data_IF_492234128851
#
_entry.id   IF_492234128851
#
_cell.length_a   1.000
_cell.length_b   1.000
_cell.length_c   1.000
_cell.angle_alpha   90.00
_cell.angle_beta   90.00
_cell.angle_gamma   90.00
#
_symmetry.space_group_name_H-M   'P 1'
#
loop_
_entity.id
_entity.type
_entity.pdbx_description
1 polymer ?
#
# COMPACT_ATOMS: atom_id res chain seq x y z
N UNK A 1 17.89 15.34 12.68
CA UNK A 1 18.16 14.80 14.09
C UNK A 1 16.94 15.64 15.12
N UNK A 2 16.57 14.49 15.51
CA UNK A 2 15.35 14.53 16.42
C UNK A 2 15.61 14.85 17.78
N UNK A 3 15.95 15.37 18.28
CA UNK A 3 16.13 15.31 19.77
C UNK A 3 15.08 14.62 20.93
N UNK A 4 15.56 13.53 21.88
CA UNK A 4 14.97 12.83 21.96
C UNK A 4 14.11 13.71 23.16
N UNK A 5 12.54 13.70 24.12
CA UNK A 5 12.39 14.55 25.07
C UNK A 5 13.26 14.16 26.37
N UNK A 6 13.29 15.35 27.11
CA UNK A 6 14.19 14.88 28.65
C UNK A 6 13.27 14.03 29.33
N UNK A 7 12.24 14.36 29.55
CA UNK A 7 11.50 13.43 30.33
C UNK A 7 11.34 12.08 30.35
N UNK A 8 11.81 11.07 28.74
CA UNK A 8 12.35 10.04 28.42
C UNK A 8 13.35 9.53 28.56
N UNK A 9 13.88 10.55 28.90
CA UNK A 9 15.76 10.51 29.26
C UNK A 9 15.71 10.30 30.91
N UNK A 10 14.64 10.78 31.52
CA UNK A 10 14.89 10.97 33.12
C UNK A 10 14.08 9.17 33.70
N UNK A 11 13.30 9.26 33.13
CA UNK A 11 12.17 7.82 33.01
C UNK A 11 13.00 6.56 33.08
N UNK A 12 14.00 6.72 32.23
CA UNK A 12 14.88 5.08 31.66
C UNK A 12 16.37 5.69 33.05
N UNK A 13 16.56 6.33 33.76
CA UNK A 13 17.59 6.76 34.59
C UNK A 13 16.87 6.21 36.13
N UNK A 14 15.58 6.67 36.27
CA UNK A 14 14.81 6.51 37.49
C UNK A 14 14.73 4.90 37.62
N UNK A 15 14.53 4.28 35.94
CA UNK A 15 13.99 2.70 36.43
C UNK A 15 15.87 1.97 36.25
N UNK A 16 16.49 2.36 35.97
CA UNK A 16 17.85 1.94 36.07
C UNK A 16 18.44 1.97 37.63
N UNK A 17 18.19 2.52 38.25
CA UNK A 17 18.66 3.40 39.77
C UNK A 17 17.57 2.52 40.64
N UNK A 18 16.48 1.77 40.09
CA UNK A 18 15.24 1.16 40.89
C UNK A 18 15.84 -0.48 40.53
N UNK A 19 16.88 -0.76 39.83
CA UNK A 19 17.06 -2.05 39.43
C UNK A 19 18.56 -2.82 39.82
N UNK A 20 18.81 -1.95 40.82
CA UNK A 20 20.38 -2.33 40.94
C UNK A 20 20.03 -3.24 42.36
N UNK A 21 20.93 -4.22 42.95
CA UNK A 21 21.49 -5.22 44.05
C UNK A 21 20.41 -6.32 43.84
N UNK A 22 20.68 -7.32 43.20
CA UNK A 22 20.35 -8.97 43.90
C UNK A 22 21.52 -9.36 43.07
N UNK A 23 22.10 -10.51 44.33
CA UNK A 23 23.48 -11.36 44.18
C UNK A 23 23.34 -12.55 43.17
N UNK A 24 23.83 -12.51 42.39
CA UNK A 24 24.12 -13.83 41.85
C UNK A 24 24.82 -15.23 42.63
N UNK A 25 24.38 -15.76 43.05
CA UNK A 25 24.52 -17.55 43.49
C UNK A 25 24.90 -18.12 42.44
N UNK A 26 26.49 -18.34 42.18
CA UNK A 26 26.99 -19.64 41.50
C UNK A 26 26.83 -20.74 42.09
N UNK A 27 25.96 -21.74 41.60
CA UNK A 27 26.36 -23.31 41.90
C UNK A 27 27.18 -23.34 41.49
N UNK A 28 28.42 -24.41 41.53
CA UNK A 28 29.65 -25.06 41.31
C UNK A 28 29.85 -26.32 42.15
N UNK A 29 30.18 -27.28 41.51
CA UNK A 29 29.75 -28.70 42.35
C UNK A 29 30.98 -29.35 42.44
N UNK A 30 31.32 -30.23 43.68
CA UNK A 30 32.04 -31.39 43.71
C UNK A 30 32.54 -31.38 45.07
N UNK A 31 32.67 -32.83 45.67
CA UNK A 31 33.27 -34.05 46.47
C UNK A 31 33.13 -34.25 47.54
N UNK A 32 32.78 -35.33 47.76
CA UNK A 32 33.12 -35.98 48.27
C UNK A 32 33.22 -36.38 50.04
N UNK A 33 32.67 -37.47 50.51
CA UNK A 33 32.77 -38.35 51.65
C UNK A 33 34.29 -38.46 52.39
N UNK A 34 33.96 -38.03 53.87
CA UNK A 34 34.30 -39.80 54.48
C UNK A 34 33.24 -39.43 55.55
N UNK A 35 33.07 -41.39 56.13
CA UNK A 35 32.42 -41.49 57.15
C UNK A 35 33.30 -41.57 58.40
N UNK A 36 33.20 -41.30 59.80
CA UNK A 36 33.52 -42.05 60.56
C UNK A 36 32.62 -42.12 61.97
N UNK A 37 32.60 -43.58 62.11
CA UNK A 37 31.92 -44.05 63.45
C UNK A 37 32.08 -43.50 64.51
N UNK A 38 31.11 -44.19 65.69
CA UNK A 38 30.70 -43.88 67.24
C UNK A 38 30.17 -44.19 67.79
N UNK A 39 30.18 -45.42 68.65
CA UNK A 39 28.86 -46.16 69.47
C UNK A 39 29.11 -45.63 70.40
N UNK A 40 28.00 -45.32 71.33
CA UNK A 40 27.53 -46.21 72.36
C UNK A 40 26.00 -46.03 72.84
N UNK A 41 25.33 -47.26 73.54
CA UNK A 41 24.14 -47.34 74.04
C UNK A 41 24.04 -47.18 75.49
N UNK A 42 22.96 -47.55 76.06
CA UNK A 42 21.74 -46.70 76.39
C UNK A 42 21.16 -46.04 77.88
N UNK A 43 20.24 -45.52 77.64
CA UNK A 43 19.26 -45.38 78.86
C UNK A 43 17.83 -45.13 78.82
N UNK A 44 16.95 -45.60 79.17
CA UNK A 44 15.59 -45.49 79.86
C UNK A 44 13.84 -44.92 78.71
N UNK A 45 13.67 -45.84 78.58
CA UNK A 45 12.23 -45.08 78.07
C UNK A 45 11.34 -44.19 79.16
N UNK A 46 11.44 -43.09 78.46
CA UNK A 46 10.10 -42.67 79.14
C UNK A 46 8.79 -42.49 77.62
N UNK A 47 7.94 -43.12 78.10
CA UNK A 47 6.56 -42.85 76.54
C UNK A 47 5.63 -41.47 77.24
N UNK A 48 6.06 -40.78 76.58
CA UNK A 48 4.98 -39.72 76.31
C UNK A 48 4.74 -39.55 75.01
N UNK A 49 3.14 -39.76 75.35
CA UNK A 49 2.45 -39.98 74.24
C UNK A 49 2.67 -38.68 72.86
N UNK A 50 3.29 -39.33 72.21
CA UNK A 50 3.37 -38.23 71.17
C UNK A 50 2.02 -38.08 70.03
N UNK A 51 1.15 -37.96 70.91
CA UNK A 51 -0.58 -37.42 70.51
C UNK A 51 -0.31 -35.65 69.54
N UNK A 52 0.37 -36.23 68.50
CA UNK A 52 -0.63 -35.33 67.26
C UNK A 52 -0.51 -33.51 67.58
N UNK A 53 0.81 -32.99 67.75
CA UNK A 53 1.19 -31.78 67.13
C UNK A 53 0.66 -31.82 65.60
N UNK A 54 -0.95 -31.66 65.12
CA UNK A 54 -0.63 -31.24 63.80
C UNK A 54 0.04 -29.96 63.62
N UNK A 55 1.49 -29.89 62.94
CA UNK A 55 1.63 -28.41 62.56
C UNK A 55 0.78 -27.64 61.99
N UNK A 56 -0.04 -26.77 62.88
CA UNK A 56 -1.04 -25.45 62.46
C UNK A 56 0.07 -24.93 60.46
N UNK A 57 -0.81 -25.74 59.85
CA UNK A 57 -0.46 -25.14 58.49
C UNK A 57 -0.44 -23.68 58.72
N UNK A 58 0.34 -22.82 58.21
CA UNK A 58 0.90 -21.30 58.30
C UNK A 58 -0.23 -20.83 57.54
N UNK A 59 -1.07 -19.68 57.39
CA UNK A 59 -2.27 -19.47 56.87
C UNK A 59 -1.41 -19.12 55.16
N UNK A 60 -2.10 -19.44 54.23
CA UNK A 60 -1.53 -19.43 52.77
C UNK A 60 -1.58 -17.43 53.27
N UNK A 61 -0.23 -17.35 52.00
CA UNK A 61 -0.49 -15.69 52.13
C UNK A 61 -1.68 -15.00 50.84
N UNK A 62 -1.92 -13.69 51.08
CA UNK A 62 -3.14 -13.37 50.45
C UNK A 62 -2.77 -14.02 48.98
N UNK A 63 -1.82 -13.64 48.40
CA UNK A 63 -2.01 -14.12 47.20
C UNK A 63 -2.52 -15.62 46.49
N UNK A 64 -2.04 -16.95 47.15
CA UNK A 64 -2.30 -17.90 46.97
C UNK A 64 -3.78 -18.15 47.65
N UNK A 65 -4.53 -17.19 48.74
CA UNK A 65 -5.86 -17.66 49.11
C UNK A 65 -6.54 -16.46 47.98
N UNK A 66 -6.38 -15.95 47.15
CA UNK A 66 -6.88 -15.47 45.94
C UNK A 66 -6.48 -16.25 44.95
N UNK A 67 -5.80 -17.06 44.85
CA UNK A 67 -5.75 -17.84 43.52
C UNK A 67 -6.49 -18.98 43.36
N UNK A 68 -6.62 -19.68 44.88
CA UNK A 68 -7.55 -20.59 45.26
C UNK A 68 -9.15 -20.23 45.38
N UNK A 69 -9.49 -18.97 45.58
CA UNK A 69 -10.76 -18.57 45.69
C UNK A 69 -11.30 -18.18 44.34
N UNK A 70 -10.62 -17.98 43.32
CA UNK A 70 -10.70 -17.28 41.60
C UNK A 70 -11.79 -18.37 41.10
N UNK A 71 -12.92 -17.61 40.73
CA UNK A 71 -14.29 -18.44 40.45
C UNK A 71 -13.23 -18.98 38.60
N UNK A 72 -13.50 -19.91 38.49
CA UNK A 72 -12.88 -20.61 37.29
C UNK A 72 -13.45 -19.94 36.33
N UNK A 73 -12.99 -19.15 35.15
CA UNK A 73 -13.21 -18.28 34.04
C UNK A 73 -14.29 -19.47 33.18
N UNK A 74 -15.45 -19.43 32.92
CA UNK A 74 -16.45 -20.38 32.27
C UNK A 74 -15.68 -20.55 31.00
N UNK A 75 -15.80 -21.79 30.53
CA UNK A 75 -15.40 -22.19 29.19
C UNK A 75 -15.41 -21.31 27.86
N UNK A 76 -16.66 -21.23 27.71
CA UNK A 76 -17.77 -20.57 27.11
C UNK A 76 -16.94 -18.83 26.81
N UNK A 77 -17.08 -18.01 27.91
CA UNK A 77 -15.86 -16.54 27.57
C UNK A 77 -14.93 -16.86 27.21
N UNK A 78 -13.52 -18.10 27.80
CA UNK A 78 -12.58 -18.17 27.16
C UNK A 78 -12.75 -18.50 25.38
N UNK A 79 -13.80 -19.29 25.34
CA UNK A 79 -13.82 -19.42 23.59
C UNK A 79 -14.26 -18.28 23.06
N UNK A 80 -15.41 -17.43 23.68
CA UNK A 80 -15.55 -16.16 22.79
C UNK A 80 -14.13 -15.32 22.79
N UNK A 81 -13.01 -14.96 23.65
CA UNK A 81 -12.01 -14.29 24.17
C UNK A 81 -11.01 -14.90 22.87
N UNK A 82 -10.82 -16.13 22.69
CA UNK A 82 -10.31 -16.72 21.66
C UNK A 82 -11.00 -16.23 20.34
N UNK A 83 -11.95 -16.54 19.49
CA UNK A 83 -12.52 -16.15 18.55
C UNK A 83 -12.91 -14.75 18.33
N UNK A 84 -12.76 -13.69 19.47
CA UNK A 84 -12.83 -12.56 18.97
C UNK A 84 -12.06 -11.65 18.27
N UNK A 85 -10.60 -12.02 18.25
CA UNK A 85 -9.98 -11.59 17.06
C UNK A 85 -9.76 -11.87 16.01
N UNK A 86 -10.17 -12.86 15.79
CA UNK A 86 -10.62 -14.23 13.84
C UNK A 86 -11.47 -12.79 13.55
N UNK A 87 -13.15 -13.26 14.89
CA UNK A 87 -14.25 -12.33 14.11
C UNK A 87 -13.94 -10.70 13.56
N UNK A 88 -12.94 -10.15 14.54
CA UNK A 88 -12.72 -8.81 14.00
C UNK A 88 -11.78 -8.50 13.12
N UNK A 89 -11.21 -9.40 13.08
CA UNK A 89 -9.99 -9.60 11.22
C UNK A 89 -11.34 -9.97 10.09
N UNK A 90 -12.13 -10.92 10.26
CA UNK A 90 -13.33 -10.78 9.51
C UNK A 90 -13.93 -9.91 9.51
N UNK A 91 -14.86 -8.81 10.35
CA UNK A 91 -15.66 -7.59 10.45
C UNK A 91 -14.76 -6.99 9.70
N UNK A 92 -13.62 -6.32 9.84
CA UNK A 92 -13.09 -5.54 9.51
C UNK A 92 -12.40 -5.41 7.87
N UNK A 93 -12.38 -7.08 7.55
CA UNK A 93 -11.79 -7.24 5.95
C UNK A 93 -13.34 -7.22 5.52
N UNK A 94 -14.74 -7.72 5.90
CA UNK A 94 -16.13 -7.41 5.07
C UNK A 94 -16.55 -6.06 5.78
N UNK A 95 -15.98 -5.29 6.09
CA UNK A 95 -16.01 -3.30 5.60
C UNK A 95 -15.31 -3.18 4.58
N UNK A 96 -13.90 -3.49 4.64
CA UNK A 96 -13.23 -3.04 3.77
C UNK A 96 -14.15 -2.44 1.95
N UNK A 97 -14.29 -1.74 2.09
CA UNK A 97 -15.06 -1.23 0.84
C UNK A 97 -14.96 -1.69 -0.58
N UNK A 98 -15.49 -3.29 -1.30
CA UNK A 98 -15.17 -3.69 -2.04
C UNK A 98 -14.91 -2.63 -2.99
N UNK A 99 -13.55 -2.68 -3.94
CA UNK A 99 -13.28 -1.91 -4.70
C UNK A 99 -13.85 -2.84 -5.87
N UNK A 100 -15.09 -1.89 -6.07
CA UNK A 100 -16.06 -2.34 -7.37
C UNK A 100 -14.81 -3.09 -8.55
N UNK A 101 -14.97 -3.97 -8.89
CA UNK A 101 -14.20 -4.33 -9.88
C UNK A 101 -14.21 -3.71 -11.19
N UNK A 102 -13.41 -2.75 -11.19
CA UNK A 102 -13.62 -1.77 -12.47
C UNK A 102 -13.92 -2.85 -13.60
N UNK A 103 -15.18 -2.42 -13.83
CA UNK A 103 -15.38 -3.04 -15.12
C UNK A 103 -14.77 -1.96 -16.53
N UNK A 104 -14.72 -2.69 -17.52
CA UNK A 104 -14.21 -1.49 -18.70
C UNK A 104 -12.91 -1.05 -18.96
N UNK A 105 -13.05 -0.26 -20.03
CA UNK A 105 -11.86 0.53 -20.17
C UNK A 105 -10.40 0.25 -18.77
N UNK A 106 -11.13 1.16 -17.75
CA UNK A 106 -10.04 1.72 -15.83
C UNK A 106 -10.01 0.56 -15.31
N UNK A 107 -10.26 -0.96 -15.86
CA UNK A 107 -9.74 -2.18 -15.17
C UNK A 107 -8.53 -2.59 -15.96
N UNK A 108 -8.74 -2.90 -17.15
CA UNK A 108 -7.91 -2.73 -18.17
C UNK A 108 -6.69 -1.89 -18.08
N UNK A 109 -6.72 -0.89 -17.64
CA UNK A 109 -5.85 0.12 -17.37
C UNK A 109 -4.77 0.13 -16.15
N UNK A 110 -5.79 -0.54 -15.06
CA UNK A 110 -5.30 -0.85 -13.29
C UNK A 110 -4.08 -1.92 -13.69
N UNK A 111 -4.60 -2.95 -14.47
CA UNK A 111 -3.46 -4.00 -14.72
C UNK A 111 -2.44 -3.88 -15.02
N UNK A 112 -2.54 -2.80 -16.06
CA UNK A 112 -1.27 -2.28 -17.15
C UNK A 112 -0.08 -1.11 -16.69
N UNK A 113 -1.11 -0.60 -15.69
CA UNK A 113 -0.19 0.76 -15.19
C UNK A 113 0.91 0.34 -14.36
N UNK A 114 1.19 -0.54 -13.88
CA UNK A 114 2.18 -1.51 -13.15
C UNK A 114 3.73 -0.83 -14.08
N UNK A 115 3.96 -0.65 -14.62
CA UNK A 115 5.28 -0.33 -15.58
C UNK A 115 5.31 0.77 -15.99
N UNK A 116 4.01 1.81 -15.83
CA UNK A 116 4.09 3.56 -15.52
C UNK A 116 4.43 3.72 -14.39
N UNK A 117 3.79 3.11 -12.82
CA UNK A 117 3.88 3.34 -11.85
C UNK A 117 5.46 3.39 -10.93
N UNK A 118 6.52 2.59 -12.51
CA UNK A 118 8.02 2.90 -12.05
C UNK A 118 8.77 4.21 -11.99
N UNK A 119 7.98 4.83 -12.63
CA UNK A 119 8.89 6.66 -12.96
C UNK A 119 7.68 7.64 -12.21
N UNK A 120 6.24 7.21 -12.94
CA UNK A 120 5.31 7.87 -11.98
C UNK A 120 4.64 7.99 -10.84
N UNK A 121 4.91 7.37 -9.92
CA UNK A 121 4.52 6.64 -8.53
C UNK A 121 3.33 5.47 -8.88
N UNK A 122 3.18 4.80 -7.52
CA UNK A 122 2.15 3.53 -7.69
C UNK A 122 1.03 4.28 -7.77
N UNK A 123 0.66 5.87 -6.94
CA UNK A 123 0.00 6.91 -6.39
C UNK A 123 -0.37 8.06 -7.83
N UNK A 124 0.83 8.19 -8.55
CA UNK A 124 0.72 8.66 -9.91
C UNK A 124 1.19 10.51 -8.99
N UNK A 125 2.02 10.03 -7.69
CA UNK A 125 2.52 11.20 -7.23
C UNK A 125 3.97 12.04 -8.05
N UNK A 126 4.46 11.07 -9.24
CA UNK A 126 5.71 11.44 -9.71
C UNK A 126 7.16 10.68 -9.46
N UNK A 127 8.33 11.19 -9.70
CA UNK A 127 9.27 10.74 -9.56
C UNK A 127 10.33 10.59 -10.48
N UNK A 128 10.46 9.97 -11.27
CA UNK A 128 12.10 9.91 -12.25
C UNK A 128 10.45 10.66 -13.62
N UNK A 129 8.76 10.04 -13.43
CA UNK A 129 8.59 10.69 -14.71
C UNK A 129 7.47 12.06 -13.78
N UNK A 130 6.74 12.66 -14.37
CA UNK A 130 5.93 13.69 -14.13
C UNK A 130 5.03 13.07 -13.21
N UNK A 131 4.55 14.01 -12.90
CA UNK A 131 3.27 14.38 -11.32
C UNK A 131 2.11 13.58 -12.76
N UNK A 132 1.18 12.96 -12.09
CA UNK A 132 -0.35 12.70 -13.03
C UNK A 132 -1.55 13.09 -11.92
N UNK A 133 -1.50 12.38 -10.79
CA UNK A 133 -2.91 13.07 -9.76
C UNK A 133 -2.56 14.59 -9.74
N UNK A 134 -3.73 14.63 -9.24
CA UNK A 134 -4.31 15.89 -8.67
C UNK A 134 -4.71 16.93 -10.09
N UNK A 135 -5.45 16.35 -11.00
CA UNK A 135 -5.53 16.61 -12.32
C UNK A 135 -4.75 17.61 -13.00
N UNK A 136 -3.19 16.67 -12.96
CA UNK A 136 -2.21 17.33 -13.85
C UNK A 136 -2.09 16.76 -15.10
N UNK A 137 -2.45 15.41 -15.07
CA UNK A 137 -2.69 14.83 -16.54
C UNK A 137 -3.73 15.71 -17.72
N UNK A 138 -5.15 16.23 -16.69
CA UNK A 138 -5.99 16.87 -17.30
C UNK A 138 -5.34 18.35 -17.38
N UNK A 139 -4.93 19.05 -16.81
CA UNK A 139 -4.10 20.16 -16.90
C UNK A 139 -2.98 20.08 -18.10
N UNK A 140 -2.30 19.10 -18.37
CA UNK A 140 -1.15 19.30 -19.93
C UNK A 140 -1.97 18.59 -20.67
N UNK A 141 -2.96 17.53 -20.95
CA UNK A 141 -3.57 16.94 -21.69
C UNK A 141 -5.40 17.72 -21.23
N UNK A 142 -5.98 18.35 -21.68
CA UNK A 142 -7.24 18.69 -21.90
C UNK A 142 -8.29 17.80 -22.97
N UNK A 143 -7.66 17.20 -24.08
CA UNK A 143 -7.95 16.23 -24.57
C UNK A 143 -7.85 14.89 -24.70
N UNK A 144 -8.32 13.75 -24.40
CA UNK A 144 -7.77 12.46 -24.47
C UNK A 144 -7.19 12.19 -25.55
N UNK A 145 -7.57 12.67 -26.75
CA UNK A 145 -6.79 12.37 -27.79
C UNK A 145 -5.48 12.57 -27.84
N UNK A 146 -5.08 13.66 -27.69
CA UNK A 146 -3.80 13.75 -27.14
C UNK A 146 -2.74 13.41 -26.30
N UNK A 147 -3.66 12.96 -25.20
CA UNK A 147 -2.56 12.13 -24.22
C UNK A 147 -2.88 10.40 -24.94
N UNK A 148 -3.58 10.24 -25.07
CA UNK A 148 -3.64 8.47 -26.44
C UNK A 148 -2.44 9.04 -27.03
N UNK A 149 -2.23 9.95 -27.92
CA UNK A 149 -1.36 9.49 -29.00
C UNK A 149 0.19 10.55 -28.75
N UNK A 150 0.41 10.80 -27.48
CA UNK A 150 1.64 10.88 -26.60
C UNK A 150 2.26 9.68 -26.37
N UNK A 151 0.83 9.11 -25.13
CA UNK A 151 1.48 7.74 -24.32
C UNK A 151 1.50 6.57 -25.51
N UNK A 152 1.15 6.76 -26.52
CA UNK A 152 0.84 5.57 -27.95
C UNK A 152 2.67 5.98 -28.68
N UNK A 153 2.73 6.65 -29.21
CA UNK A 153 3.91 7.49 -29.79
C UNK A 153 5.54 7.33 -28.77
N UNK A 154 5.10 7.95 -27.58
CA UNK A 154 6.88 8.48 -26.85
C UNK A 154 6.99 9.21 -27.22
N UNK A 155 8.16 9.87 -26.50
CA UNK A 155 9.34 11.08 -26.14
C UNK A 155 9.90 10.45 -27.71
N UNK A 156 10.46 10.04 -28.15
CA UNK A 156 11.49 9.93 -29.23
C UNK A 156 10.55 10.37 -30.51
N UNK A 157 9.58 9.57 -30.83
CA UNK A 157 8.71 9.78 -31.91
C UNK A 157 8.51 11.28 -32.05
N UNK A 158 7.73 12.21 -30.71
CA UNK A 158 7.98 13.59 -31.04
C UNK A 158 9.15 14.33 -31.16
N UNK A 159 10.42 13.73 -31.13
CA UNK A 159 11.72 14.61 -31.30
C UNK A 159 12.10 14.41 -32.16
N UNK A 160 11.06 13.58 -32.80
CA UNK A 160 12.23 12.98 -34.44
C UNK A 160 10.94 13.51 -35.77
N UNK A 161 10.22 13.47 -34.98
CA UNK A 161 9.31 14.78 -35.83
C UNK A 161 9.64 16.44 -36.04
N UNK A 162 9.83 16.75 -34.96
CA UNK A 162 10.51 18.06 -34.65
C UNK A 162 9.28 18.53 -33.70
N UNK A 163 8.89 18.00 -33.35
CA UNK A 163 7.32 18.08 -32.14
C UNK A 163 8.37 19.32 -31.03
N UNK A 164 8.17 20.83 -30.91
CA UNK A 164 9.06 21.43 -30.39
C UNK A 164 8.28 21.64 -28.96
N UNK A 165 7.05 21.09 -28.46
CA UNK A 165 6.46 21.15 -26.92
C UNK A 165 5.28 19.57 -27.39
N UNK A 166 4.60 19.52 -26.43
CA UNK A 166 3.42 19.11 -26.11
C UNK A 166 2.44 19.28 -25.24
N UNK A 167 1.18 18.98 -25.00
CA UNK A 167 0.32 19.39 -24.18
C UNK A 167 -0.33 20.86 -23.89
N UNK A 168 -1.20 21.46 -23.22
CA UNK A 168 -1.87 22.56 -23.07
C UNK A 168 -0.82 24.02 -23.38
N UNK A 169 -0.94 24.57 -24.29
CA UNK A 169 0.06 25.80 -24.22
C UNK A 169 -0.25 26.79 -23.02
N UNK A 170 -1.90 26.90 -22.93
CA UNK A 170 -2.51 27.74 -21.77
C UNK A 170 -2.33 27.32 -20.72
N UNK A 171 -2.08 25.97 -20.35
CA UNK A 171 -2.14 25.49 -18.90
C UNK A 171 -0.83 26.62 -17.86
N UNK A 172 -0.88 26.53 -16.49
CA UNK A 172 -0.20 27.44 -15.90
C UNK A 172 1.35 26.69 -15.80
N UNK A 173 2.11 27.17 -16.19
CA UNK A 173 3.25 26.62 -16.70
C UNK A 173 3.92 26.40 -18.24
N UNK A 174 2.77 26.61 -18.97
CA UNK A 174 3.34 26.98 -20.42
C UNK A 174 2.65 24.62 -21.22
N UNK A 175 3.27 24.69 -22.29
CA UNK A 175 3.04 23.17 -22.69
C UNK A 175 4.72 22.58 -22.22
N UNK A 176 5.12 21.44 -22.58
CA UNK A 176 5.90 20.89 -22.02
C UNK A 176 6.98 20.56 -22.87
N UNK A 177 8.49 20.82 -22.97
CA UNK A 177 9.28 20.31 -24.02
C UNK A 177 9.63 18.92 -23.61
N UNK A 178 9.82 17.74 -24.94
CA UNK A 178 10.35 16.77 -24.66
C UNK A 178 11.62 16.61 -24.15
N UNK A 179 11.68 15.97 -23.06
CA UNK A 179 12.70 16.03 -21.92
C UNK A 179 12.79 17.05 -20.71
N UNK A 180 12.10 17.64 -20.81
CA UNK A 180 12.28 18.51 -19.83
C UNK A 180 11.90 18.12 -18.41
N UNK A 181 11.56 17.35 -18.21
CA UNK A 181 11.58 16.56 -16.68
C UNK A 181 12.49 15.83 -17.02
N UNK A 182 13.77 15.98 -15.52
CA UNK A 182 14.78 15.20 -15.28
C UNK A 182 15.57 14.60 -16.47
N UNK A 183 15.39 15.46 -17.44
CA UNK A 183 16.17 14.71 -19.09
C UNK A 183 15.65 13.63 -19.66
N UNK A 184 14.31 12.50 -18.43
CA UNK A 184 14.13 11.58 -19.11
C UNK A 184 12.93 11.75 -20.51
N UNK A 185 12.97 10.47 -21.23
CA UNK A 185 12.42 10.22 -22.51
C UNK A 185 11.07 9.20 -22.05
N UNK A 186 9.94 9.53 -22.45
CA UNK A 186 8.76 8.72 -21.95
C UNK A 186 9.37 7.86 -23.44
N UNK A 187 8.97 6.42 -22.56
CA UNK A 187 9.18 5.47 -24.13
C UNK A 187 8.06 5.22 -24.43
N UNK A 188 7.81 4.72 -26.10
CA UNK A 188 6.40 4.36 -26.60
C UNK A 188 5.74 3.33 -25.68
N UNK A 189 4.18 3.55 -25.73
CA UNK A 189 3.96 2.33 -25.12
C UNK A 189 3.03 1.49 -26.19
N UNK A 190 2.36 2.46 -27.48
CA UNK A 190 2.04 1.28 -28.58
C UNK A 190 2.87 0.32 -29.19
N UNK A 191 2.32 -0.80 -29.74
CA UNK A 191 2.79 -2.14 -30.35
C UNK A 191 3.42 -1.50 -31.73
N UNK A 192 2.82 -1.01 -32.18
CA UNK A 192 3.67 -0.28 -33.32
C UNK A 192 4.61 0.58 -33.52
N UNK A 193 4.71 1.40 -32.06
CA UNK A 193 5.54 1.90 -32.02
C UNK A 193 7.00 1.58 -31.48
N UNK A 194 7.02 0.48 -31.12
CA UNK A 194 7.95 -0.45 -30.44
C UNK A 194 7.46 -0.68 -28.86
N UNK A 195 6.47 -0.42 -28.47
CA UNK A 195 6.09 -0.67 -27.18
C UNK A 195 5.31 -1.79 -27.16
N UNK A 196 4.72 -1.85 -26.11
CA UNK A 196 3.77 -3.51 -25.72
C UNK A 196 2.43 -3.48 -25.73
N UNK A 197 2.07 -2.30 -25.73
CA UNK A 197 0.54 -2.11 -25.55
C UNK A 197 0.03 -2.05 -26.71
N UNK A 198 -1.41 -2.76 -26.75
CA UNK A 198 -2.57 -2.57 -28.09
C UNK A 198 -3.37 -1.38 -27.79
N UNK A 199 -3.79 -0.79 -28.69
CA UNK A 199 -4.35 0.52 -28.44
C UNK A 199 -5.60 0.34 -27.60
N UNK A 200 -6.57 -0.52 -27.16
CA UNK A 200 -7.49 -1.35 -25.94
C UNK A 200 -6.79 -0.89 -24.81
N UNK A 201 -5.84 -1.36 -24.60
CA UNK A 201 -4.54 -1.40 -23.34
C UNK A 201 -4.63 0.32 -23.24
N UNK A 202 -4.01 1.23 -24.15
CA UNK A 202 -3.94 1.93 -23.77
C UNK A 202 -4.84 3.16 -23.78
N UNK A 203 -5.90 2.95 -23.97
CA UNK A 203 -6.98 3.55 -23.63
C UNK A 203 -7.62 3.31 -22.35
N UNK A 204 -7.59 2.00 -22.31
CA UNK A 204 -7.59 1.15 -20.91
C UNK A 204 -6.95 2.45 -19.41
N UNK A 205 -5.78 1.96 -19.88
CA UNK A 205 -4.44 2.89 -19.22
C UNK A 205 -5.14 4.55 -18.69
N UNK A 206 -5.47 5.11 -20.51
CA UNK A 206 -5.32 5.98 -20.21
C UNK A 206 -6.77 6.65 -19.51
N UNK A 207 -7.90 5.81 -19.50
CA UNK A 207 -8.83 6.31 -18.57
C UNK A 207 -8.64 6.10 -17.09
N UNK A 208 -7.69 4.91 -16.53
CA UNK A 208 -7.35 4.85 -15.71
C UNK A 208 -6.90 6.02 -14.56
N UNK A 209 -5.59 6.21 -15.38
CA UNK A 209 -5.13 7.62 -15.17
C UNK A 209 -5.74 9.48 -14.80
N UNK A 210 -6.90 8.99 -15.73
CA UNK A 210 -7.81 10.32 -16.01
C UNK A 210 -8.64 10.62 -14.87
N UNK A 211 -9.21 9.37 -14.37
CA UNK A 211 -10.43 9.01 -14.05
C UNK A 211 -10.11 8.90 -12.44
N UNK A 212 -9.20 7.58 -12.19
CA UNK A 212 -8.58 7.01 -11.10
C UNK A 212 -7.92 8.04 -10.16
N UNK A 213 -6.87 8.23 -11.14
CA UNK A 213 -5.14 8.61 -10.55
C UNK A 213 -5.54 10.10 -10.50
N UNK A 214 -5.98 10.93 -11.79
CA UNK A 214 -6.25 12.46 -11.79
C UNK A 214 -7.14 12.91 -11.05
N UNK A 215 -7.92 11.93 -11.08
CA UNK A 215 -9.70 12.48 -10.12
C UNK A 215 -10.52 13.34 -11.11
N UNK A 216 -10.57 13.52 -12.19
CA UNK A 216 -11.32 13.84 -12.92
C UNK A 216 -13.06 13.01 -12.69
N UNK A 217 -13.53 13.85 -12.88
CA UNK A 217 -15.47 13.88 -12.30
C UNK A 217 -16.17 12.67 -13.25
N UNK A 218 -16.57 12.00 -13.13
CA UNK A 218 -17.02 10.89 -14.40
C UNK A 218 -18.68 11.37 -14.39
N UNK A 219 -19.13 12.08 -13.42
CA UNK A 219 -20.16 12.74 -13.68
C UNK A 219 -20.68 14.80 -13.99
N UNK A 220 -19.39 15.22 -13.92
CA UNK A 220 -19.50 16.72 -13.65
C UNK A 220 -18.65 16.84 -15.46
N UNK A 221 -17.74 17.97 -15.15
CA UNK A 221 -17.11 18.80 -16.26
C UNK A 221 -16.58 17.16 -17.70
N UNK A 222 -16.24 16.05 -16.90
CA UNK A 222 -15.67 15.49 -17.78
C UNK A 222 -16.44 13.93 -18.25
N UNK A 223 -18.29 14.41 -17.73
CA UNK A 223 -19.08 13.45 -17.99
C UNK A 223 -19.21 12.33 -19.88
N UNK A 224 -19.12 13.93 -20.69
CA UNK A 224 -19.62 13.28 -22.24
C UNK A 224 -17.78 12.80 -22.08
N UNK A 225 -16.81 13.05 -21.72
CA UNK A 225 -15.45 12.20 -22.22
C UNK A 225 -15.33 10.62 -21.98
N UNK A 226 -15.83 10.69 -20.72
CA UNK A 226 -16.27 9.39 -20.20
C UNK A 226 -17.00 8.31 -20.60
N UNK A 227 -18.20 8.97 -20.81
CA UNK A 227 -18.98 7.88 -21.34
C UNK A 227 -18.52 8.29 -23.01
N UNK A 228 -17.86 9.02 -23.44
CA UNK A 228 -17.71 8.30 -24.93
C UNK A 228 -16.53 7.34 -24.89
N UNK A 229 -15.05 7.16 -24.39
CA UNK A 229 -14.20 6.68 -23.88
C UNK A 229 -13.64 5.36 -23.23
N UNK A 230 -14.49 6.00 -21.84
CA UNK A 230 -13.91 5.69 -20.26
C UNK A 230 -15.09 4.32 -19.95
N UNK A 231 -16.31 5.02 -20.15
CA UNK A 231 -17.47 4.11 -19.04
C UNK A 231 -16.94 2.60 -19.99
N UNK A 232 -17.88 1.61 -19.11
CA UNK A 232 -17.88 0.12 -19.46
C UNK A 232 -18.60 -0.13 -20.98
N UNK A 233 -19.73 0.54 -21.35
CA UNK A 233 -20.06 0.69 -22.58
C UNK A 233 -19.85 1.23 -23.69
N UNK A 234 -18.53 2.26 -23.65
CA UNK A 234 -18.03 2.82 -24.91
C UNK A 234 -17.68 1.76 -25.95
N UNK A 235 -18.01 2.23 -26.72
CA UNK A 235 -18.32 1.93 -28.09
C UNK A 235 -16.98 1.75 -28.74
N UNK A 236 -16.07 2.92 -29.04
CA UNK A 236 -15.27 2.82 -29.16
C UNK A 236 -13.79 1.92 -28.09
N UNK A 237 -13.96 1.96 -27.19
CA UNK A 237 -13.29 0.52 -26.27
C UNK A 237 -13.38 -0.73 -26.97
N UNK A 238 -14.69 -0.84 -26.92
CA UNK A 238 -14.96 -2.14 -27.43
C UNK A 238 -14.87 -2.55 -28.98
N UNK A 239 -14.96 -1.73 -30.03
CA UNK A 239 -14.52 -1.51 -31.31
C UNK A 239 -12.48 -2.00 -31.31
N UNK A 240 -12.18 -0.97 -30.47
CA UNK A 240 -10.61 -1.45 -30.38
C UNK A 240 -10.41 -2.45 -30.10
N UNK A 241 -11.00 -3.19 -28.67
CA UNK A 241 -10.87 -4.28 -28.67
C UNK A 241 -10.94 -5.45 -29.11
N UNK A 242 -11.81 -5.84 -30.35
CA UNK A 242 -12.30 -6.09 -31.14
C UNK A 242 -11.67 -6.19 -32.66
N UNK A 243 -10.79 -5.25 -32.54
CA UNK A 243 -9.84 -4.56 -33.62
C UNK A 243 -10.67 -3.78 -35.04
N UNK A 244 -11.76 -3.82 -34.32
CA UNK A 244 -13.24 -3.25 -35.72
C UNK A 244 -12.21 -1.35 -36.15
N UNK A 245 -11.68 -1.21 -34.94
CA UNK A 245 -11.05 0.18 -35.03
C UNK A 245 -9.92 0.46 -34.47
N UNK A 246 -9.28 1.32 -34.88
CA UNK A 246 -7.72 1.87 -34.65
C UNK A 246 -7.53 3.40 -34.34
N UNK A 247 -6.26 3.62 -33.74
CA UNK A 247 -6.35 5.08 -33.49
C UNK A 247 -5.56 5.57 -34.55
N UNK A 248 -5.69 5.06 -36.14
CA UNK A 248 -5.13 5.73 -37.31
C UNK A 248 -6.66 6.08 -37.87
N UNK A 249 -7.44 5.63 -37.43
CA UNK A 249 -9.35 5.74 -37.98
C UNK A 249 -9.72 7.42 -37.51
N UNK A 250 -9.63 7.75 -38.19
CA UNK A 250 -9.57 9.57 -38.92
C UNK A 250 -11.31 9.90 -38.10
N UNK A 251 -11.99 9.47 -37.63
CA UNK A 251 -13.02 9.96 -36.64
C UNK A 251 -12.75 9.63 -35.42
N UNK A 252 -11.65 9.08 -34.67
CA UNK A 252 -11.13 9.36 -33.07
C UNK A 252 -10.25 10.06 -33.02
N UNK A 253 -9.47 11.21 -33.98
CA UNK A 253 -8.64 12.26 -33.89
C UNK A 253 -7.14 11.49 -33.20
N UNK A 254 -6.97 10.49 -32.98
CA UNK A 254 -5.84 10.25 -32.05
C UNK A 254 -5.00 10.46 -32.92
N UNK A 255 -4.76 9.21 -34.16
CA UNK A 255 -3.33 8.58 -34.99
C UNK A 255 -2.25 8.29 -34.46
N UNK A 256 -1.71 7.27 -34.85
CA UNK A 256 0.08 6.81 -34.31
C UNK A 256 1.27 7.55 -34.54
N UNK A 257 1.02 8.64 -35.32
CA UNK A 257 1.98 9.87 -35.52
C UNK A 257 2.05 10.84 -34.65
N UNK A 258 2.88 11.60 -34.39
CA UNK A 258 3.64 12.15 -33.59
C UNK A 258 2.48 13.50 -33.85
N UNK A 259 1.55 14.07 -32.69
CA UNK A 259 0.72 15.35 -33.18
C UNK A 259 1.20 17.28 -32.97
N UNK A 260 1.29 17.82 -33.79
CA UNK A 260 1.13 19.09 -33.77
C UNK A 260 0.07 19.74 -32.90
N UNK A 261 -0.01 20.13 -31.91
CA UNK A 261 -0.91 20.92 -31.27
C UNK A 261 -2.29 19.92 -30.41
N UNK A 262 -3.24 20.67 -29.82
CA UNK A 262 -4.24 19.85 -29.54
C UNK A 262 -5.09 19.85 -30.44
N UNK A 263 -6.32 18.60 -30.56
CA UNK A 263 -7.56 18.49 -31.60
C UNK A 263 -7.95 19.73 -32.02
N UNK A 264 -8.34 21.06 -31.02
CA UNK A 264 -8.90 21.70 -31.05
C UNK A 264 -8.16 22.53 -31.85
N UNK A 265 -6.72 22.71 -32.59
CA UNK A 265 -5.75 23.52 -33.26
C UNK A 265 -6.18 22.78 -34.55
N UNK A 266 -6.37 21.50 -34.94
CA UNK A 266 -6.45 20.79 -35.83
C UNK A 266 -7.54 20.94 -36.46
N UNK A 267 -8.46 20.93 -35.46
CA UNK A 267 -9.74 20.85 -36.45
C UNK A 267 -10.02 22.46 -37.19
N UNK A 268 -9.27 23.89 -36.74
CA UNK A 268 -8.95 25.19 -36.89
C UNK A 268 -8.34 25.17 -38.23
N UNK A 269 -7.01 23.99 -38.16
CA UNK A 269 -6.61 23.65 -39.52
C UNK A 269 -7.07 23.39 -40.83
N UNK A 270 -8.03 21.97 -40.25
CA UNK A 270 -8.84 21.44 -41.69
C UNK A 270 -10.02 22.13 -42.11
N UNK A 271 -10.20 23.16 -41.07
CA UNK A 271 -11.60 24.24 -41.73
C UNK A 271 -11.03 24.95 -42.39
N UNK A 272 -9.71 25.19 -42.99
CA UNK A 272 -8.91 26.64 -43.54
C UNK A 272 -8.90 25.76 -44.95
#
# INVERSE_FOLDING_TARGET
MTEIPEHLLKRSRDRKAAGGDAPSTEVSPGAAVPATTGATTPTARVLVDAEAQKSAKKPDPAYITAAKTRGRIPSWAMATHALMPIFLFMYVRGLEPQKAEAQGPSALGMENYGACASCHGADGAGGAGRVLKDGESMKTFPHIEDMLNWVYAGTEAYEAAGVASYGDPNREGGAHYPRSYNGGAMPAQGEKAGGALTEAEILGLICHIRYDISGADEAGEWAEEYEKWCSPESQIFLDLEAGTLTFDSPELGVGTAPRLGTPADQEVMAAG
#
